data_IF_178798930939
#
_entry.id   IF_178798930939
#
_cell.length_a   1.000
_cell.length_b   1.000
_cell.length_c   1.000
_cell.angle_alpha   90.00
_cell.angle_beta   90.00
_cell.angle_gamma   90.00
#
_symmetry.space_group_name_H-M   'P 1'
#
loop_
_entity.id
_entity.type
_entity.pdbx_description
1 polymer ?
#
# COMPACT_ATOMS: atom_id res chain seq x y z
N UNK A 1 -11.73 -76.67 -29.14
CA UNK A 1 -12.05 -74.89 -29.24
C UNK A 1 -11.10 -74.11 -28.99
N UNK A 2 -10.56 -73.74 -29.84
CA UNK A 2 -9.70 -72.57 -30.18
C UNK A 2 -9.83 -71.30 -29.36
N UNK A 3 -9.67 -71.09 -28.47
CA UNK A 3 -9.99 -69.50 -27.11
C UNK A 3 -9.88 -68.07 -28.45
N UNK A 4 -10.81 -67.51 -28.44
CA UNK A 4 -10.78 -66.67 -28.98
C UNK A 4 -10.57 -65.40 -28.84
N UNK A 5 -10.03 -65.18 -27.53
CA UNK A 5 -9.49 -64.45 -27.18
C UNK A 5 -8.10 -64.35 -27.05
N UNK A 6 -7.26 -65.72 -27.53
CA UNK A 6 -5.81 -66.01 -28.31
C UNK A 6 -5.91 -65.67 -30.11
N UNK A 7 -6.36 -65.38 -30.68
CA UNK A 7 -6.42 -64.97 -31.97
C UNK A 7 -6.79 -63.64 -32.13
N UNK A 8 -7.18 -63.02 -30.84
CA UNK A 8 -7.34 -61.41 -30.81
C UNK A 8 -6.18 -60.74 -30.00
N UNK A 9 -5.41 -61.27 -29.23
CA UNK A 9 -4.10 -61.15 -28.78
C UNK A 9 -2.84 -61.24 -29.64
N UNK A 10 -3.24 -62.49 -30.58
CA UNK A 10 -1.87 -62.46 -31.65
C UNK A 10 -2.42 -61.29 -32.64
N UNK A 11 -3.46 -61.13 -33.10
CA UNK A 11 -3.79 -59.85 -33.78
C UNK A 11 -3.26 -58.36 -33.34
N UNK A 12 -3.24 -58.13 -32.38
CA UNK A 12 -2.87 -57.24 -31.90
C UNK A 12 -1.36 -56.86 -31.47
N UNK A 13 -0.80 -57.94 -31.46
CA UNK A 13 0.62 -58.22 -31.27
C UNK A 13 1.13 -58.20 -32.66
N UNK A 14 0.83 -58.97 -34.25
CA UNK A 14 0.89 -58.74 -35.03
C UNK A 14 0.75 -56.93 -35.82
N UNK A 15 -0.19 -56.10 -35.15
CA UNK A 15 -0.61 -55.09 -35.87
C UNK A 15 0.44 -54.08 -34.93
N UNK A 16 0.89 -54.17 -33.44
CA UNK A 16 2.28 -53.89 -32.92
C UNK A 16 3.20 -53.89 -33.46
N UNK A 17 3.81 -54.85 -33.85
CA UNK A 17 4.85 -55.32 -34.42
C UNK A 17 5.00 -54.66 -36.04
N UNK A 18 4.22 -54.29 -36.82
CA UNK A 18 3.92 -54.02 -37.88
C UNK A 18 4.11 -52.07 -37.98
N UNK A 19 3.41 -51.71 -36.65
CA UNK A 19 3.18 -50.02 -36.40
C UNK A 19 4.62 -49.73 -35.96
N UNK A 20 5.25 -50.49 -34.84
CA UNK A 20 6.56 -50.75 -35.03
C UNK A 20 7.95 -50.46 -35.83
N UNK A 21 7.88 -51.44 -37.06
CA UNK A 21 8.55 -51.42 -38.02
C UNK A 21 8.33 -50.13 -39.63
N UNK A 22 7.42 -49.65 -39.18
CA UNK A 22 6.70 -48.26 -39.97
C UNK A 22 7.33 -47.11 -39.60
N UNK A 23 7.30 -46.99 -38.01
CA UNK A 23 8.28 -45.87 -37.22
C UNK A 23 9.56 -46.04 -37.63
N UNK A 24 9.65 -47.47 -37.09
CA UNK A 24 11.40 -47.32 -37.43
C UNK A 24 11.85 -47.28 -38.50
N UNK A 25 11.19 -47.75 -39.83
CA UNK A 25 11.73 -47.20 -41.29
C UNK A 25 11.27 -46.13 -41.49
N UNK A 26 10.42 -45.60 -41.27
CA UNK A 26 10.71 -43.81 -41.22
C UNK A 26 11.57 -43.24 -40.61
N UNK A 27 11.96 -43.24 -39.70
CA UNK A 27 13.15 -42.67 -38.25
C UNK A 27 14.44 -43.29 -39.31
N UNK A 28 14.50 -44.48 -39.51
CA UNK A 28 16.18 -44.94 -40.28
C UNK A 28 15.90 -43.81 -41.56
N UNK A 29 14.84 -44.02 -42.33
CA UNK A 29 15.15 -43.37 -43.88
C UNK A 29 15.37 -41.86 -43.36
N UNK A 30 14.58 -41.18 -42.53
CA UNK A 30 15.02 -39.88 -42.19
C UNK A 30 16.70 -39.65 -41.86
N UNK A 31 16.60 -40.85 -40.83
CA UNK A 31 18.80 -40.74 -39.99
C UNK A 31 19.14 -40.79 -41.47
N UNK A 32 18.92 -41.64 -42.58
CA UNK A 32 20.19 -42.18 -43.27
C UNK A 32 19.95 -40.54 -44.60
N UNK A 33 19.17 -40.18 -44.67
CA UNK A 33 19.21 -38.53 -45.44
C UNK A 33 19.90 -37.38 -44.75
N UNK A 34 19.49 -37.72 -43.34
CA UNK A 34 20.34 -36.60 -42.85
C UNK A 34 22.02 -37.26 -42.27
N UNK A 35 22.36 -38.21 -42.14
CA UNK A 35 23.68 -38.77 -42.55
C UNK A 35 24.43 -38.15 -43.75
N UNK A 36 24.29 -38.48 -45.32
CA UNK A 36 24.66 -38.52 -46.41
C UNK A 36 24.38 -36.62 -46.42
N UNK A 37 23.97 -36.16 -45.72
CA UNK A 37 23.76 -34.51 -46.32
C UNK A 37 23.61 -33.29 -45.13
N UNK A 38 24.50 -33.33 -44.19
CA UNK A 38 24.64 -32.37 -43.05
C UNK A 38 23.84 -31.25 -43.14
N UNK A 39 23.78 -31.15 -44.66
CA UNK A 39 23.47 -29.20 -44.71
C UNK A 39 21.88 -29.63 -45.00
N UNK A 40 21.10 -30.50 -45.13
CA UNK A 40 19.78 -30.49 -45.30
C UNK A 40 19.05 -30.69 -43.65
N UNK A 41 20.13 -31.30 -42.71
CA UNK A 41 19.55 -30.96 -41.48
C UNK A 41 19.71 -29.51 -40.60
N UNK A 42 20.43 -29.04 -41.11
CA UNK A 42 20.67 -27.29 -40.70
C UNK A 42 19.68 -26.83 -41.36
N UNK A 43 19.01 -26.80 -42.55
CA UNK A 43 17.48 -26.01 -43.03
C UNK A 43 16.37 -26.43 -42.50
N UNK A 44 16.31 -27.73 -41.80
CA UNK A 44 15.64 -28.45 -41.33
C UNK A 44 15.10 -27.64 -39.85
N UNK A 45 15.89 -27.92 -39.52
CA UNK A 45 16.31 -26.57 -37.73
C UNK A 45 16.10 -25.75 -38.10
N UNK A 46 16.86 -24.90 -39.00
CA UNK A 46 16.46 -23.46 -39.13
C UNK A 46 14.98 -22.87 -39.41
N UNK A 47 13.86 -23.76 -40.23
CA UNK A 47 12.68 -23.45 -40.45
C UNK A 47 11.85 -23.79 -39.53
N UNK A 48 12.02 -24.22 -38.46
CA UNK A 48 11.25 -24.86 -37.01
C UNK A 48 11.42 -23.81 -36.35
N UNK A 49 12.03 -22.83 -35.87
CA UNK A 49 12.47 -21.85 -35.07
C UNK A 49 11.32 -21.01 -34.88
N UNK A 50 10.65 -20.95 -34.06
CA UNK A 50 9.33 -19.96 -33.48
C UNK A 50 10.16 -18.17 -33.32
N UNK A 51 10.55 -17.62 -34.36
CA UNK A 51 10.51 -16.29 -33.70
C UNK A 51 10.55 -15.57 -33.03
N UNK A 52 9.18 -16.18 -32.40
CA UNK A 52 8.55 -15.08 -31.67
C UNK A 52 8.33 -15.12 -30.10
N UNK A 53 8.58 -16.33 -29.56
CA UNK A 53 8.82 -16.52 -28.11
C UNK A 53 9.82 -15.69 -27.31
N UNK A 54 10.77 -15.80 -27.74
CA UNK A 54 12.11 -15.50 -27.38
C UNK A 54 12.41 -14.38 -26.89
N UNK A 55 11.84 -13.14 -28.08
CA UNK A 55 11.76 -12.26 -27.97
C UNK A 55 10.86 -10.93 -26.89
N UNK A 56 9.94 -11.81 -26.73
CA UNK A 56 9.12 -11.35 -25.32
C UNK A 56 9.63 -11.24 -24.16
N UNK A 57 9.60 -12.29 -23.49
CA UNK A 57 10.67 -12.58 -22.75
C UNK A 57 11.72 -11.45 -22.13
N UNK A 58 12.40 -11.55 -23.11
CA UNK A 58 13.75 -10.53 -23.27
C UNK A 58 13.50 -9.19 -23.27
N UNK A 59 12.46 -8.89 -23.77
CA UNK A 59 11.81 -7.56 -24.07
C UNK A 59 10.99 -6.94 -22.40
N UNK A 60 10.57 -7.78 -22.17
CA UNK A 60 9.68 -7.49 -20.43
C UNK A 60 10.78 -7.40 -19.43
N UNK A 61 11.84 -8.11 -19.06
CA UNK A 61 13.20 -8.36 -18.67
C UNK A 61 14.19 -7.19 -18.61
N UNK A 62 14.19 -6.69 -20.03
CA UNK A 62 14.76 -5.53 -20.86
C UNK A 62 14.42 -4.26 -20.34
N UNK A 63 13.44 -4.15 -20.09
CA UNK A 63 12.10 -3.33 -20.07
C UNK A 63 12.31 -2.83 -18.16
N UNK A 64 11.93 -4.15 -17.45
CA UNK A 64 12.04 -3.97 -15.85
C UNK A 64 13.28 -2.91 -15.63
N UNK A 65 14.61 -3.98 -15.95
CA UNK A 65 16.22 -3.08 -15.59
C UNK A 65 16.26 -1.67 -16.51
N UNK A 66 15.40 -1.06 -17.24
CA UNK A 66 15.75 0.17 -17.87
C UNK A 66 14.63 1.32 -17.18
N UNK A 67 13.52 0.33 -16.71
CA UNK A 67 12.81 1.19 -15.79
C UNK A 67 13.56 1.73 -14.47
N UNK A 68 14.23 0.63 -13.66
CA UNK A 68 14.71 0.74 -12.54
C UNK A 68 15.88 1.79 -12.88
N UNK A 69 16.55 1.84 -13.74
CA UNK A 69 17.79 2.33 -13.70
C UNK A 69 17.18 4.02 -14.03
N UNK A 70 16.17 4.08 -14.70
CA UNK A 70 15.56 5.45 -14.87
C UNK A 70 14.96 6.22 -13.72
N UNK A 71 14.30 5.47 -12.53
CA UNK A 71 13.29 5.91 -11.71
C UNK A 71 14.39 5.45 -10.53
N UNK A 72 15.13 5.36 -10.15
CA UNK A 72 16.00 4.65 -8.65
C UNK A 72 16.52 5.92 -8.62
N UNK A 73 16.60 7.04 -9.73
CA UNK A 73 17.11 8.39 -8.97
C UNK A 73 16.37 9.09 -8.67
N UNK A 74 15.26 8.53 -8.81
CA UNK A 74 13.78 9.70 -8.21
C UNK A 74 13.19 9.00 -6.78
N UNK A 75 13.78 7.88 -6.67
CA UNK A 75 13.43 7.27 -5.61
C UNK A 75 14.39 7.50 -4.21
N UNK A 76 14.04 8.20 -2.91
CA UNK A 76 14.68 8.78 -1.59
C UNK A 76 14.80 7.81 -0.58
N UNK A 77 15.57 8.01 0.44
CA UNK A 77 15.41 7.77 1.95
C UNK A 77 15.00 8.85 2.52
N UNK A 78 14.01 8.50 3.38
CA UNK A 78 13.90 9.58 4.38
C UNK A 78 14.21 8.44 5.48
N UNK A 79 15.03 9.89 6.73
CA UNK A 79 15.34 8.98 8.17
C UNK A 79 14.53 10.23 8.96
N UNK A 80 14.03 9.72 9.98
CA UNK A 80 13.57 10.60 11.21
C UNK A 80 14.37 10.54 12.21
N UNK A 81 14.80 11.87 12.79
CA UNK A 81 16.03 11.31 13.67
C UNK A 81 15.03 12.42 15.26
N UNK A 82 15.76 11.98 16.28
CA UNK A 82 14.98 12.56 17.12
C UNK A 82 16.06 12.43 18.67
N UNK A 83 16.05 13.65 19.54
CA UNK A 83 17.02 13.05 20.51
C UNK A 83 16.31 12.51 21.62
N UNK A 84 16.96 11.56 22.27
CA UNK A 84 16.34 10.14 23.00
C UNK A 84 17.37 10.48 24.59
N UNK A 85 16.61 10.76 25.61
CA UNK A 85 17.76 10.87 27.07
C UNK A 85 18.27 9.32 26.63
N UNK A 86 19.20 9.61 27.29
CA UNK A 86 20.59 8.91 27.43
C UNK A 86 20.37 8.67 29.27
N UNK A 87 19.97 7.28 29.17
CA UNK A 87 19.74 7.05 30.76
C UNK A 87 20.91 6.03 31.25
N UNK A 88 21.73 6.21 32.29
CA UNK A 88 22.39 5.64 32.92
C UNK A 88 22.21 5.38 33.90
N UNK A 89 22.60 3.61 34.42
CA UNK A 89 21.89 2.84 35.19
C UNK A 89 23.42 3.31 36.05
N UNK A 90 23.33 3.64 37.45
CA UNK A 90 24.43 3.91 38.57
C UNK A 90 23.65 3.45 39.61
N UNK A 91 24.97 2.19 40.26
CA UNK A 91 24.71 1.86 41.42
C UNK A 91 24.56 2.71 42.94
N UNK A 92 23.84 3.10 43.78
CA UNK A 92 23.63 3.84 44.94
C UNK A 92 23.63 2.74 45.93
N UNK A 93 24.21 2.91 47.35
CA UNK A 93 23.50 2.38 48.48
C UNK A 93 22.71 3.61 49.24
N UNK A 94 21.70 3.55 49.59
CA UNK A 94 20.76 4.33 50.19
C UNK A 94 21.30 4.51 51.82
N UNK A 95 21.93 3.63 51.82
CA UNK A 95 22.40 3.52 53.47
C UNK A 95 23.94 3.56 53.80
N UNK A 96 24.57 4.33 52.87
CA UNK A 96 26.21 4.85 52.92
C UNK A 96 26.34 5.92 53.78
N UNK A 97 25.77 6.61 54.38
CA UNK A 97 25.82 7.41 55.54
C UNK A 97 25.82 6.60 56.98
N UNK A 98 25.13 5.24 56.97
CA UNK A 98 24.82 4.60 58.40
C UNK A 98 26.40 3.70 58.00
N UNK A 99 26.61 3.32 57.12
CA UNK A 99 27.91 2.91 56.96
C UNK A 99 29.50 2.81 57.99
N UNK A 100 29.33 3.92 58.28
CA UNK A 100 30.22 3.88 59.53
C UNK A 100 30.33 3.85 60.92
N UNK A 101 28.43 3.14 60.93
CA UNK A 101 28.20 2.91 62.45
C UNK A 101 28.23 1.32 62.75
N UNK A 102 29.55 1.18 63.83
CA UNK A 102 29.95 -0.05 64.12
C UNK A 102 28.31 -0.94 64.21
N UNK A 103 27.17 -0.70 64.80
CA UNK A 103 25.87 -1.53 65.41
C UNK A 103 25.34 -1.23 63.71
N UNK A 104 25.42 -1.04 62.98
CA UNK A 104 24.94 -1.10 61.13
C UNK A 104 25.43 -2.46 60.81
N UNK A 105 26.65 -1.85 60.93
CA UNK A 105 27.90 -2.78 59.95
C UNK A 105 27.55 -4.20 61.07
N UNK A 106 27.49 -4.28 61.99
CA UNK A 106 27.16 -5.99 62.79
C UNK A 106 25.55 -6.35 62.05
N UNK A 107 24.78 -5.74 62.19
CA UNK A 107 23.36 -6.38 62.10
C UNK A 107 22.87 -6.76 60.53
N UNK A 108 23.60 -5.93 59.77
CA UNK A 108 23.39 -5.94 58.31
C UNK A 108 23.92 -6.44 57.19
N UNK A 109 25.53 -6.87 58.22
CA UNK A 109 26.30 -7.85 57.55
C UNK A 109 27.52 -7.20 56.06
N UNK A 110 27.05 -5.85 56.45
CA UNK A 110 27.82 -4.70 55.58
C UNK A 110 27.40 -3.72 54.64
N UNK A 111 28.15 -3.00 54.21
CA UNK A 111 27.31 -1.88 53.61
C UNK A 111 27.58 -2.55 51.85
N UNK A 112 27.71 -3.47 51.25
CA UNK A 112 27.70 -3.95 49.82
C UNK A 112 26.18 -3.96 49.46
N UNK A 113 25.74 -3.23 49.79
CA UNK A 113 24.00 -2.94 49.06
C UNK A 113 23.83 -2.32 48.02
N UNK A 114 24.10 -2.51 46.70
CA UNK A 114 24.02 -1.55 45.42
C UNK A 114 22.52 -1.76 45.26
N UNK A 115 21.97 -0.72 45.12
CA UNK A 115 20.58 -0.44 44.56
C UNK A 115 20.92 -0.45 43.37
N UNK A 116 20.53 -0.31 42.21
CA UNK A 116 20.70 0.30 40.67
C UNK A 116 19.56 1.28 40.80
N UNK A 117 19.88 2.57 40.28
CA UNK A 117 19.37 3.94 40.44
C UNK A 117 19.51 3.79 38.68
N UNK A 118 18.14 4.93 38.08
CA UNK A 118 18.61 5.44 37.18
C UNK A 118 18.87 6.66 36.75
N UNK A 119 19.84 7.52 35.95
CA UNK A 119 20.13 9.17 36.18
C UNK A 119 19.98 9.21 34.57
N UNK A 120 19.41 10.16 34.42
CA UNK A 120 19.54 10.67 32.72
C UNK A 120 20.94 11.52 32.72
N UNK A 121 21.48 11.27 31.17
CA UNK A 121 22.83 12.00 31.56
C UNK A 121 22.97 12.37 29.96
N UNK A 122 22.44 13.47 29.60
CA UNK A 122 22.13 14.06 28.18
C UNK A 122 21.03 13.44 27.42
N UNK A 123 21.73 13.93 26.26
CA UNK A 123 20.55 13.87 25.15
C UNK A 123 21.46 12.68 23.92
N UNK A 124 20.97 12.15 23.14
CA UNK A 124 21.53 11.72 22.13
C UNK A 124 20.57 11.57 20.80
N UNK A 125 20.92 12.53 19.68
CA UNK A 125 20.11 11.83 18.30
C UNK A 125 20.56 10.28 17.82
N UNK A 126 19.28 10.27 17.42
CA UNK A 126 19.08 8.24 16.92
C UNK A 126 18.34 8.51 16.12
N UNK A 127 18.32 7.37 15.29
CA UNK A 127 17.22 7.20 14.61
C UNK A 127 15.70 6.60 15.05
N UNK A 128 14.60 7.18 14.87
CA UNK A 128 13.20 6.37 15.00
C UNK A 128 12.44 5.89 14.34
N UNK A 129 12.89 6.95 12.95
CA UNK A 129 11.59 5.84 11.72
C UNK A 129 12.47 5.90 10.50
N UNK A 130 12.68 5.28 9.86
CA UNK A 130 12.86 5.38 7.76
C UNK A 130 12.12 4.96 7.57
N UNK A 131 12.43 5.31 5.72
CA UNK A 131 11.01 4.56 5.22
C UNK A 131 11.78 4.88 3.52
N UNK A 132 11.16 5.08 2.77
CA UNK A 132 10.95 5.10 1.26
C UNK A 132 10.25 6.71 0.78
N UNK A 133 10.73 7.62 0.07
CA UNK A 133 9.79 8.58 -0.81
C UNK A 133 10.15 8.78 -2.19
N UNK A 134 9.56 9.27 -2.77
CA UNK A 134 9.95 9.24 -4.50
C UNK A 134 9.93 11.10 -4.78
N UNK A 135 10.45 11.57 -5.25
CA UNK A 135 10.64 13.05 -6.08
C UNK A 135 9.52 13.25 -6.94
N UNK A 136 8.39 13.86 -6.91
CA UNK A 136 7.47 14.00 -7.43
C UNK A 136 7.43 15.52 -8.76
N UNK A 137 8.58 16.57 -8.14
CA UNK A 137 8.56 17.99 -8.51
C UNK A 137 10.02 17.77 -8.98
N UNK A 138 10.68 18.72 -9.38
CA UNK A 138 12.33 18.50 -9.72
C UNK A 138 12.39 20.19 -8.53
N UNK A 139 11.87 20.49 -8.24
CA UNK A 139 11.92 21.51 -7.31
C UNK A 139 12.38 20.95 -5.79
N UNK A 140 12.19 19.06 -5.38
CA UNK A 140 12.58 19.12 -4.51
C UNK A 140 11.11 18.55 -3.70
N UNK A 141 9.81 18.43 -4.16
CA UNK A 141 8.73 18.11 -3.76
C UNK A 141 8.29 16.63 -4.13
N UNK A 142 8.28 15.54 -2.78
CA UNK A 142 8.42 14.60 -2.34
C UNK A 142 7.02 13.38 -1.82
N UNK A 143 6.28 12.37 -2.23
CA UNK A 143 6.08 12.08 -1.46
C UNK A 143 6.29 10.82 -1.09
N UNK A 144 5.59 10.58 -0.05
CA UNK A 144 5.93 9.27 1.03
C UNK A 144 4.71 8.68 1.80
N UNK A 145 4.58 8.41 2.89
CA UNK A 145 3.44 7.32 3.52
C UNK A 145 3.53 8.58 5.03
N UNK A 146 2.53 8.42 5.33
CA UNK A 146 2.28 9.56 6.46
C UNK A 146 2.94 8.59 7.58
N UNK A 147 3.20 7.55 7.81
CA UNK A 147 3.80 7.05 8.96
C UNK A 147 5.22 7.12 8.92
N UNK A 148 6.16 7.34 8.17
CA UNK A 148 6.86 7.63 7.58
C UNK A 148 7.34 8.82 8.41
N UNK A 149 6.83 9.94 8.40
CA UNK A 149 7.08 11.03 8.37
C UNK A 149 6.24 11.44 9.99
N UNK A 150 5.46 10.67 10.45
CA UNK A 150 4.46 11.12 11.70
C UNK A 150 4.99 11.10 13.17
N UNK A 151 6.27 11.30 12.92
CA UNK A 151 7.20 11.01 14.18
C UNK A 151 7.16 12.29 15.03
N UNK A 152 6.31 12.76 16.31
CA UNK A 152 6.41 13.56 17.11
C UNK A 152 7.47 14.41 17.39
N UNK A 153 7.82 15.53 17.15
CA UNK A 153 9.38 16.00 17.54
C UNK A 153 10.82 15.29 16.82
N UNK A 154 10.70 14.80 16.10
CA UNK A 154 11.55 14.27 14.83
C UNK A 154 12.15 15.31 13.78
N UNK A 155 12.79 15.14 13.31
CA UNK A 155 13.92 16.23 12.47
C UNK A 155 13.92 14.68 11.33
N UNK A 156 13.43 15.98 10.11
CA UNK A 156 13.53 14.28 9.18
C UNK A 156 14.72 14.93 7.91
N UNK A 157 15.56 13.87 7.27
CA UNK A 157 16.80 13.88 5.86
C UNK A 157 16.31 13.41 5.14
N UNK A 158 16.09 13.34 4.09
CA UNK A 158 16.37 12.77 2.63
C UNK A 158 17.41 12.89 2.03
N UNK A 159 17.81 11.23 2.05
CA UNK A 159 19.05 10.46 1.28
C UNK A 159 18.74 10.49 -0.23
N UNK A 160 19.43 11.23 -1.01
CA UNK A 160 19.12 10.95 -2.48
C UNK A 160 19.65 9.85 -2.62
N UNK A 161 19.33 9.10 -4.28
CA UNK A 161 20.27 7.51 -4.44
C UNK A 161 21.95 7.92 -4.67
N UNK A 162 22.91 9.48 -4.91
CA UNK A 162 23.40 9.38 -4.70
C UNK A 162 24.28 10.32 -3.31
N UNK A 163 23.39 9.74 -2.60
CA UNK A 163 24.42 9.79 -1.05
C UNK A 163 24.05 11.28 -0.52
N UNK A 164 23.55 12.52 -1.74
CA UNK A 164 23.36 13.90 -0.73
C UNK A 164 22.53 13.54 -0.07
N UNK A 165 22.58 14.17 1.13
CA UNK A 165 21.38 14.29 1.96
C UNK A 165 21.20 15.93 2.49
N UNK A 166 20.31 15.97 3.00
CA UNK A 166 18.92 17.72 2.80
C UNK A 166 18.41 17.52 4.21
N UNK A 167 18.14 18.41 4.55
CA UNK A 167 16.86 18.43 5.79
C UNK A 167 15.81 18.81 4.94
N UNK A 168 14.81 17.80 5.55
CA UNK A 168 13.20 17.85 4.27
C UNK A 168 12.36 18.64 5.76
N UNK A 169 11.16 19.35 5.09
CA UNK A 169 10.44 20.06 5.77
C UNK A 169 9.24 18.93 5.29
N UNK A 170 8.30 18.58 6.67
CA UNK A 170 6.36 18.12 6.23
C UNK A 170 5.47 18.89 5.77
N UNK A 171 5.42 18.91 4.34
CA UNK A 171 4.57 20.26 3.84
C UNK A 171 3.01 19.79 4.51
N UNK A 172 2.24 18.76 4.61
CA UNK A 172 1.25 18.20 4.95
C UNK A 172 1.05 16.69 5.07
N UNK A 173 0.29 16.10 5.80
CA UNK A 173 0.19 14.83 6.26
C UNK A 173 -1.39 14.44 5.97
N UNK A 174 -2.06 13.73 5.35
CA UNK A 174 -3.17 13.58 4.29
C UNK A 174 -3.61 12.63 6.30
N UNK A 175 -5.01 13.75 6.47
CA UNK A 175 -5.46 13.21 7.72
C UNK A 175 -6.96 11.97 7.70
N UNK A 176 -6.88 11.71 6.44
CA UNK A 176 -7.53 10.39 6.25
C UNK A 176 -6.57 9.03 5.73
N UNK A 177 -5.29 9.66 5.16
CA UNK A 177 -4.82 8.33 4.19
C UNK A 177 -3.28 8.25 4.60
N UNK A 178 -2.91 7.12 4.55
CA UNK A 178 -1.24 6.80 4.53
C UNK A 178 -0.69 7.39 4.13
N UNK A 179 -0.56 9.04 3.58
CA UNK A 179 0.42 10.03 2.29
C UNK A 179 0.72 10.62 2.97
N UNK A 180 2.01 11.62 2.56
CA UNK A 180 2.56 12.81 3.41
C UNK A 180 3.21 13.09 2.18
N UNK A 181 3.34 14.43 2.25
CA UNK A 181 3.90 15.03 1.18
C UNK A 181 5.30 16.40 1.99
N UNK A 182 6.55 15.56 1.78
CA UNK A 182 7.65 16.87 2.34
C UNK A 182 8.81 17.18 1.20
N UNK A 183 9.29 18.36 1.74
CA UNK A 183 9.85 19.06 0.50
C UNK A 183 11.47 19.27 1.28
N UNK A 184 12.56 19.31 0.24
CA UNK A 184 13.87 19.82 0.57
C UNK A 184 14.13 20.85 -0.54
N UNK A 185 14.75 21.53 -0.27
CA UNK A 185 14.91 22.91 -1.05
C UNK A 185 16.80 22.19 -1.77
N UNK A 186 16.08 22.10 -3.29
CA UNK A 186 17.01 21.99 -3.67
C UNK A 186 16.14 22.00 -5.09
N UNK A 187 17.44 21.78 -6.41
CA UNK A 187 16.68 21.90 -7.67
C UNK A 187 17.15 21.16 -8.63
N UNK A 188 16.24 20.94 -10.04
CA UNK A 188 17.53 19.87 -11.03
C UNK A 188 17.09 18.19 -10.68
N UNK A 189 15.98 18.00 -9.59
CA UNK A 189 16.07 16.61 -9.44
C UNK A 189 15.32 15.51 -10.59
N UNK A 190 16.01 14.41 -10.45
CA UNK A 190 14.60 13.55 -11.45
C UNK A 190 13.75 13.21 -10.83
N UNK A 191 12.46 12.83 -11.38
CA UNK A 191 10.93 12.87 -11.29
C UNK A 191 10.26 11.79 -11.29
N UNK A 192 9.14 10.97 -11.45
CA UNK A 192 7.98 10.23 -11.42
C UNK A 192 7.36 10.49 -12.29
N UNK A 193 6.89 9.87 -13.15
CA UNK A 193 5.71 10.36 -13.91
C UNK A 193 4.84 9.02 -13.46
N UNK A 194 3.53 10.23 -13.16
CA UNK A 194 2.28 9.45 -12.57
C UNK A 194 0.92 9.22 -13.57
N UNK A 195 0.48 7.79 -13.07
CA UNK A 195 -0.10 7.59 -14.26
C UNK A 195 -1.49 7.43 -13.91
N UNK A 196 -2.64 6.87 -14.18
CA UNK A 196 -3.97 7.07 -14.11
C UNK A 196 -4.43 5.83 -13.18
N UNK A 197 -4.60 5.66 -11.91
CA UNK A 197 -4.73 4.43 -11.30
C UNK A 197 -6.25 3.78 -11.46
N UNK A 198 -7.00 4.76 -12.20
CA UNK A 198 -8.59 4.07 -12.49
C UNK A 198 -8.60 2.93 -13.54
N UNK A 199 -7.89 2.89 -14.21
CA UNK A 199 -7.45 2.02 -15.38
C UNK A 199 -6.68 0.55 -15.23
N UNK A 200 -6.47 0.54 -13.98
CA UNK A 200 -5.43 -0.30 -13.36
C UNK A 200 -6.55 -1.82 -13.69
N UNK A 201 -5.93 -3.07 -13.65
CA UNK A 201 -6.39 -4.07 -14.41
C UNK A 201 -5.30 -5.46 -13.57
N UNK A 202 -6.07 -6.32 -12.88
CA UNK A 202 -5.44 -7.40 -12.14
C UNK A 202 -4.81 -8.48 -12.96
N UNK A 203 -3.55 -8.49 -13.13
CA UNK A 203 -2.20 -9.31 -13.72
C UNK A 203 -1.62 -8.57 -14.46
N UNK A 204 -1.63 -6.73 -14.24
CA UNK A 204 -0.86 -5.69 -14.83
C UNK A 204 0.35 -6.07 -14.03
N UNK A 205 1.63 -6.06 -14.74
CA UNK A 205 3.45 -6.74 -13.83
C UNK A 205 3.46 -4.98 -13.78
N UNK A 206 3.74 -5.11 -12.35
CA UNK A 206 4.34 -4.35 -11.66
C UNK A 206 5.59 -4.15 -11.12
N UNK A 207 6.73 -3.03 -10.36
CA UNK A 207 7.16 -3.01 -9.95
C UNK A 207 7.47 -2.31 -8.53
N UNK A 208 7.91 -2.25 -7.37
CA UNK A 208 8.43 -1.75 -6.43
C UNK A 208 9.81 -1.34 -5.89
N UNK A 209 9.82 -0.33 -5.74
CA UNK A 209 11.05 -0.07 -5.75
C UNK A 209 11.29 0.89 -4.23
N UNK A 210 12.40 0.67 -3.28
CA UNK A 210 12.48 0.83 -1.97
C UNK A 210 13.89 1.44 -1.88
N UNK A 211 14.35 2.49 -0.99
CA UNK A 211 15.43 2.55 -0.62
C UNK A 211 15.65 2.83 0.94
N UNK A 212 15.25 1.60 1.55
CA UNK A 212 15.96 1.43 2.65
C UNK A 212 17.54 1.61 3.49
N UNK A 213 17.71 2.92 4.02
CA UNK A 213 18.55 3.11 4.51
C UNK A 213 19.69 1.65 5.49
N UNK A 214 21.27 2.23 4.75
CA UNK A 214 22.07 1.17 5.45
C UNK A 214 22.40 -0.44 4.94
N UNK A 215 22.01 -1.51 4.66
CA UNK A 215 21.28 -2.71 4.43
C UNK A 215 21.30 -2.86 3.01
N UNK A 216 20.19 -1.91 2.74
CA UNK A 216 19.31 -2.27 1.56
C UNK A 216 18.87 -1.51 0.76
N UNK A 217 19.62 -0.46 0.36
CA UNK A 217 19.29 0.82 -0.73
C UNK A 217 19.33 0.08 -2.01
N UNK A 218 18.20 0.92 -2.70
CA UNK A 218 17.71 0.45 -3.84
C UNK A 218 16.83 -1.06 -4.17
N UNK A 219 16.32 -1.77 -3.07
CA UNK A 219 15.75 -2.57 -2.98
C UNK A 219 14.56 -2.84 -4.29
N UNK A 220 14.32 -3.47 -4.69
CA UNK A 220 13.42 -3.85 -5.97
C UNK A 220 12.70 -5.44 -5.83
N UNK A 221 11.75 -5.21 -6.28
CA UNK A 221 10.64 -6.66 -6.12
C UNK A 221 9.67 -6.10 -7.29
N UNK A 222 9.11 -7.44 -8.37
CA UNK A 222 8.33 -7.01 -8.97
C UNK A 222 7.38 -8.27 -9.32
N UNK A 223 5.81 -8.09 -9.14
CA UNK A 223 5.07 -9.01 -9.09
C UNK A 223 3.95 -8.53 -10.13
N UNK A 224 2.68 -8.81 -10.04
CA UNK A 224 1.50 -8.49 -10.25
C UNK A 224 0.60 -7.37 -9.77
N UNK A 225 -0.58 -7.00 -10.47
CA UNK A 225 -1.41 -6.63 -9.33
C UNK A 225 -2.35 -8.25 -9.05
N UNK A 226 -2.54 -8.24 -8.14
CA UNK A 226 -3.64 -9.53 -7.59
C UNK A 226 -4.96 -9.11 -6.99
N UNK A 227 -5.06 -7.85 -6.95
CA UNK A 227 -6.51 -7.35 -6.81
C UNK A 227 -6.63 -5.74 -6.71
N UNK A 228 -7.81 -5.37 -6.65
CA UNK A 228 -8.09 -4.22 -6.62
C UNK A 228 -8.99 -3.60 -5.82
N UNK A 229 -9.44 -2.70 -5.55
CA UNK A 229 -10.60 -2.37 -4.24
C UNK A 229 -10.52 -2.87 -3.16
N UNK A 230 -9.09 -3.25 -2.41
CA UNK A 230 -9.47 -4.19 -1.30
C UNK A 230 -9.07 -2.98 -0.31
N UNK A 231 -10.09 -3.71 1.04
CA UNK A 231 -10.08 -2.77 2.37
C UNK A 231 -9.56 -3.08 3.09
N UNK A 232 -8.60 -3.29 3.80
CA UNK A 232 -7.66 -3.96 4.75
C UNK A 232 -7.57 -3.01 6.27
N UNK A 233 -7.48 -3.52 7.16
CA UNK A 233 -6.77 -2.78 8.30
C UNK A 233 -5.09 -3.38 8.47
N UNK A 234 -4.08 -2.43 8.18
CA UNK A 234 -3.22 -2.61 8.21
C UNK A 234 -2.48 -1.64 9.91
N UNK A 235 -2.10 -2.79 10.84
CA UNK A 235 -1.33 -2.98 11.95
C UNK A 235 0.04 -2.04 12.11
N UNK A 236 0.48 -0.74 12.86
CA UNK A 236 2.07 -1.01 13.04
C UNK A 236 2.02 -0.47 14.78
N UNK A 237 2.51 -1.44 15.30
CA UNK A 237 2.87 -1.18 16.43
C UNK A 237 0.93 -1.38 17.34
N UNK A 238 1.14 -0.37 18.01
CA UNK A 238 0.17 -0.29 18.97
C UNK A 238 -1.12 0.82 18.17
N UNK A 239 -1.11 1.16 17.34
CA UNK A 239 -1.95 1.80 15.81
C UNK A 239 -2.40 0.59 14.76
N UNK A 240 -4.04 0.77 14.97
CA UNK A 240 -4.48 0.25 13.30
C UNK A 240 -5.42 1.35 12.37
N UNK A 241 -4.85 1.09 11.09
CA UNK A 241 -5.55 2.38 10.31
C UNK A 241 -5.87 1.36 9.48
N UNK A 242 -7.29 2.10 9.27
CA UNK A 242 -8.49 1.08 7.68
C UNK A 242 -7.55 1.52 6.56
N UNK A 243 -7.37 0.90 5.82
CA UNK A 243 -7.19 1.62 4.08
C UNK A 243 -7.96 0.96 3.40
N UNK A 244 -8.66 1.89 2.53
CA UNK A 244 -9.79 1.32 2.02
C UNK A 244 -9.08 1.41 0.68
N UNK A 245 -10.18 0.73 -0.52
CA UNK A 245 -9.35 0.75 -2.18
C UNK A 245 -7.89 0.61 -2.41
N UNK A 246 -7.39 -0.16 -1.81
CA UNK A 246 -5.87 -0.08 -1.60
C UNK A 246 -5.76 -1.49 -2.83
N UNK A 247 -4.29 -1.37 -3.65
CA UNK A 247 -4.09 -1.99 -4.88
C UNK A 247 -3.47 -3.26 -3.83
N UNK A 248 -3.94 -4.52 -4.11
CA UNK A 248 -3.34 -5.68 -3.81
C UNK A 248 -1.82 -6.05 -4.69
N UNK A 249 -0.91 -6.23 -4.86
CA UNK A 249 0.41 -7.08 -5.28
C UNK A 249 0.78 -8.08 -4.75
N UNK A 250 1.21 -9.41 -5.51
CA UNK A 250 2.62 -10.17 -5.12
C UNK A 250 3.54 -9.84 -5.33
N UNK A 251 3.90 -8.64 -5.83
CA UNK A 251 5.68 -7.75 -5.25
C UNK A 251 5.83 -7.70 -3.72
N UNK A 252 6.92 -7.97 -3.06
CA UNK A 252 7.17 -8.22 -2.30
C UNK A 252 7.54 -6.53 -1.38
N UNK A 253 6.60 -6.25 -0.53
CA UNK A 253 6.33 -5.16 0.14
C UNK A 253 6.98 -5.41 1.35
N UNK A 254 7.90 -5.06 1.98
CA UNK A 254 8.77 -5.20 3.07
C UNK A 254 9.14 -3.59 3.53
N UNK A 255 9.26 -3.66 5.18
CA UNK A 255 9.61 -2.27 5.86
C UNK A 255 11.06 -2.00 5.32
N UNK A 256 11.03 -0.65 5.12
CA UNK A 256 11.89 -0.04 3.88
C UNK A 256 11.44 0.57 2.44
N UNK A 257 10.74 -0.63 1.76
CA UNK A 257 9.85 0.15 0.77
C UNK A 257 8.91 0.77 0.42
N UNK A 258 7.92 0.58 1.74
CA UNK A 258 7.07 1.63 2.39
C UNK A 258 6.91 3.45 2.21
N UNK A 259 6.43 3.94 1.41
CA UNK A 259 6.28 4.89 0.52
C UNK A 259 7.06 5.48 -0.38
N UNK A 260 7.79 4.06 -0.91
CA UNK A 260 8.39 4.14 -2.54
C UNK A 260 7.08 3.75 -3.31
N UNK A 261 8.03 3.87 -4.66
CA UNK A 261 6.33 4.18 -5.72
C UNK A 261 6.21 2.24 -6.16
N UNK A 262 5.35 2.32 -6.48
CA UNK A 262 4.98 0.88 -7.33
C UNK A 262 4.74 1.64 -8.86
N UNK A 263 5.17 0.62 -9.92
CA UNK A 263 5.54 1.31 -10.53
C UNK A 263 5.01 0.13 -12.07
N UNK A 264 4.46 0.93 -13.12
CA UNK A 264 4.09 -0.31 -14.17
C UNK A 264 5.08 -0.52 -15.31
N UNK A 265 4.90 -1.35 -16.41
CA UNK A 265 5.82 -1.67 -17.84
C UNK A 265 5.76 -0.57 -18.52
N UNK A 266 5.13 0.86 -18.32
CA UNK A 266 5.46 2.01 -19.33
C UNK A 266 6.09 2.98 -18.38
N UNK A 267 6.88 2.72 -17.02
CA UNK A 267 7.70 3.83 -16.26
C UNK A 267 6.69 4.56 -15.34
N UNK A 268 5.09 4.65 -15.54
CA UNK A 268 4.68 5.19 -14.83
C UNK A 268 4.24 4.65 -13.46
N UNK A 269 4.12 5.63 -12.38
CA UNK A 269 4.17 5.41 -11.06
C UNK A 269 2.08 5.32 -10.81
N UNK A 270 2.12 4.21 -10.68
CA UNK A 270 0.24 3.53 -10.18
C UNK A 270 -0.22 3.91 -8.76
N UNK A 271 0.85 3.67 -8.11
CA UNK A 271 0.49 3.33 -6.31
C UNK A 271 1.69 3.51 -5.48
N UNK A 272 1.71 4.22 -4.08
CA UNK A 272 2.53 4.40 -3.29
C UNK A 272 2.32 3.09 -2.47
N UNK A 273 3.43 2.23 -2.48
CA UNK A 273 3.53 1.06 -1.26
C UNK A 273 3.65 1.58 0.34
N UNK A 274 2.49 1.11 0.74
CA UNK A 274 2.33 1.04 2.06
C UNK A 274 2.19 0.59 3.15
N UNK A 275 1.62 -1.26 2.85
CA UNK A 275 1.14 -1.98 3.98
C UNK A 275 1.77 -3.60 3.86
N UNK A 276 2.03 -4.85 4.43
CA UNK A 276 1.74 -5.83 4.22
C UNK A 276 0.55 -6.33 5.51
N UNK A 277 -0.22 -7.16 5.07
CA UNK A 277 -0.83 -8.33 5.87
C UNK A 277 0.57 -8.64 7.13
N UNK A 278 -0.26 -8.57 8.45
CA UNK A 278 0.79 -9.39 9.62
C UNK A 278 0.53 -11.18 9.31
N UNK A 279 2.00 -11.98 9.42
CA UNK A 279 1.36 -13.16 9.04
C UNK A 279 0.98 -13.84 7.85
N UNK A 280 0.76 -12.77 6.74
CA UNK A 280 0.22 -13.49 5.36
C UNK A 280 1.61 -13.33 4.68
N UNK A 281 1.72 -14.44 4.00
CA UNK A 281 3.35 -14.09 2.57
C UNK A 281 2.36 -13.66 1.24
N UNK A 282 3.20 -13.28 0.54
CA UNK A 282 2.56 -12.35 -0.91
C UNK A 282 1.76 -11.25 -0.74
N UNK A 283 1.52 -10.93 0.18
CA UNK A 283 0.68 -9.74 0.04
C UNK A 283 1.02 -8.57 0.63
N UNK A 284 1.04 -7.48 -0.71
CA UNK A 284 1.46 -6.25 -0.11
C UNK A 284 0.68 -5.61 -0.96
N UNK A 285 0.38 -4.69 -0.74
CA UNK A 285 -0.43 -3.09 -0.66
C UNK A 285 -0.21 -1.93 -1.05
N UNK A 286 -0.52 -1.42 -2.25
CA UNK A 286 0.08 0.20 -2.32
C UNK A 286 -1.50 0.47 -2.47
N UNK A 287 -1.08 2.24 -1.73
CA UNK A 287 -2.44 3.15 -2.42
C UNK A 287 -2.18 3.98 -3.45
N UNK A 288 -3.56 3.98 -4.19
CA UNK A 288 -3.84 4.10 -5.21
C UNK A 288 -3.30 5.85 -5.63
N UNK A 289 -2.73 5.64 -6.78
CA UNK A 289 -1.84 7.21 -7.20
C UNK A 289 -2.54 8.68 -7.36
N UNK A 290 -3.87 8.33 -7.98
CA UNK A 290 -4.95 9.05 -8.03
C UNK A 290 -5.74 9.66 -6.67
N UNK A 291 -5.01 9.31 -5.71
CA UNK A 291 -5.20 9.76 -4.37
C UNK A 291 -4.13 11.03 -3.78
N UNK A 292 -3.19 10.63 -4.20
CA UNK A 292 -1.48 11.39 -4.22
C UNK A 292 -1.68 12.82 -5.30
N UNK A 293 -2.45 12.65 -6.52
CA UNK A 293 -2.37 13.62 -7.45
C UNK A 293 -3.16 15.10 -7.13
N UNK A 294 -4.44 14.45 -6.13
CA UNK A 294 -5.12 15.47 -5.32
C UNK A 294 -4.27 15.87 -4.27
N UNK A 295 -4.28 15.50 -3.43
CA UNK A 295 -2.67 15.97 -2.62
C UNK A 295 -1.33 16.99 -2.59
N UNK A 296 -0.83 16.45 -3.85
CA UNK A 296 -0.03 17.10 -4.38
C UNK A 296 -0.90 18.50 -5.03
N UNK A 297 -1.44 18.23 -5.75
CA UNK A 297 -2.09 19.80 -6.17
C UNK A 297 -2.68 20.50 -5.47
N UNK A 298 -3.06 20.19 -4.70
CA UNK A 298 -3.91 20.78 -2.89
C UNK A 298 -3.03 21.45 -2.88
N UNK A 299 -2.11 20.85 -2.06
CA UNK A 299 -0.85 21.22 -1.64
C UNK A 299 0.21 22.45 -1.81
N UNK A 300 0.04 21.94 -3.30
CA UNK A 300 1.10 22.64 -4.11
C UNK A 300 0.08 24.04 -4.15
N UNK A 301 -1.36 24.29 -4.24
CA UNK A 301 -1.92 25.56 -3.86
C UNK A 301 -2.28 26.19 -2.97
N UNK A 302 -2.34 25.67 -1.54
CA UNK A 302 -2.60 25.61 -0.01
C UNK A 302 -1.98 25.74 0.68
N UNK A 303 -0.80 24.67 0.41
CA UNK A 303 0.16 24.81 1.46
C UNK A 303 -0.28 23.32 2.69
N UNK A 304 -1.57 23.02 2.49
CA UNK A 304 -2.15 21.73 3.42
C UNK A 304 -3.13 20.62 2.43
N UNK A 305 -3.64 19.55 3.07
CA UNK A 305 -4.70 18.71 2.67
C UNK A 305 -5.49 19.48 2.90
N UNK A 306 -6.71 19.25 2.57
CA UNK A 306 -7.97 19.23 2.85
C UNK A 306 -9.13 18.28 2.55
N UNK A 307 -9.75 18.21 3.32
CA UNK A 307 -11.22 17.34 2.85
C UNK A 307 -12.41 17.70 2.82
N UNK A 308 -13.31 17.96 1.68
CA UNK A 308 -14.63 17.88 2.29
C UNK A 308 -15.33 17.35 2.95
N UNK A 309 -16.31 17.61 4.05
CA UNK A 309 -16.85 17.11 5.32
C UNK A 309 -18.43 17.31 5.57
N UNK A 310 -19.10 16.03 4.92
CA UNK A 310 -20.42 16.62 5.64
C UNK A 310 -21.34 16.23 7.65
N UNK A 311 -20.33 15.44 7.78
CA UNK A 311 -20.56 15.58 9.39
C UNK A 311 -21.63 14.58 9.51
N UNK A 312 -21.99 13.23 9.37
CA UNK A 312 -22.69 12.00 9.42
C UNK A 312 -21.99 10.59 10.06
N UNK A 313 -22.29 9.87 10.98
CA UNK A 313 -22.03 8.67 10.76
C UNK A 313 -23.09 8.06 10.52
N UNK A 314 -22.63 6.93 9.56
CA UNK A 314 -23.63 5.96 8.73
C UNK A 314 -23.34 4.80 8.98
N UNK A 315 -24.46 3.40 8.63
CA UNK A 315 -24.08 2.27 8.34
C UNK A 315 -24.67 2.11 6.71
N UNK A 316 -23.93 1.55 5.66
CA UNK A 316 -24.77 0.87 4.48
C UNK A 316 -25.64 0.09 4.63
N UNK A 317 -26.78 0.17 3.95
CA UNK A 317 -28.16 -1.03 3.59
C UNK A 317 -27.74 -1.15 2.32
N UNK A 318 -27.81 -2.57 3.36
CA UNK A 318 -27.91 -3.77 2.12
C UNK A 318 -29.81 -5.06 2.74
N UNK A 319 -29.43 -5.98 1.76
CA UNK A 319 -30.69 -6.50 1.45
C UNK A 319 -31.10 -7.28 3.32
N UNK A 320 -30.18 -7.83 3.43
CA UNK A 320 -30.34 -7.94 4.94
C UNK A 320 -30.88 -7.06 6.05
N UNK A 321 -30.06 -6.06 6.08
CA UNK A 321 -30.60 -5.00 6.83
C UNK A 321 -32.01 -4.26 6.46
N UNK A 322 -32.07 -4.30 5.76
CA UNK A 322 -33.58 -4.15 4.63
C UNK A 322 -34.80 -5.17 5.46
N UNK A 323 -34.23 -6.53 5.07
CA UNK A 323 -35.28 -7.20 6.00
C UNK A 323 -35.15 -6.99 7.20
N UNK A 324 -34.34 -7.15 7.82
CA UNK A 324 -34.25 -7.21 9.68
C UNK A 324 -35.05 -6.03 9.78
N UNK A 325 -34.50 -4.78 9.61
CA UNK A 325 -35.16 -3.27 10.15
C UNK A 325 -36.23 -3.08 9.38
N UNK A 326 -37.16 -3.83 8.44
CA UNK A 326 -38.35 -3.70 7.57
C UNK A 326 -38.10 -2.13 6.95
N UNK A 327 -37.21 -1.84 6.33
CA UNK A 327 -36.89 -1.02 5.74
C UNK A 327 -37.11 -0.76 4.09
N UNK A 328 -38.00 0.15 3.50
CA UNK A 328 -38.74 0.32 2.39
C UNK A 328 -37.26 0.76 1.30
N UNK A 329 -36.08 0.57 1.42
CA UNK A 329 -34.79 0.27 0.21
C UNK A 329 -33.98 -1.18 0.77
N UNK A 330 -33.30 -1.71 -0.24
CA UNK A 330 -31.98 -1.98 0.14
C UNK A 330 -31.04 -1.17 -0.48
N UNK A 331 -30.85 -0.15 -0.39
CA UNK A 331 -29.54 0.59 -0.85
C UNK A 331 -29.74 2.01 0.02
N UNK A 332 -28.36 2.85 0.18
CA UNK A 332 -28.50 4.08 0.79
C UNK A 332 -27.75 3.40 1.94
N UNK A 333 -27.58 5.10 2.77
CA UNK A 333 -26.48 4.55 4.39
C UNK A 333 -27.77 5.29 5.17
N UNK A 334 -27.89 4.68 6.29
CA UNK A 334 -28.83 5.09 7.27
C UNK A 334 -27.92 5.78 8.26
N UNK A 335 -28.13 7.43 8.40
CA UNK A 335 -27.44 7.94 9.36
C UNK A 335 -27.99 7.93 10.87
N UNK A 336 -26.67 7.00 11.54
CA UNK A 336 -26.89 6.26 12.91
C UNK A 336 -26.01 6.78 14.05
N UNK A 337 -26.13 7.00 15.13
CA UNK A 337 -25.05 6.47 15.99
C UNK A 337 -24.06 5.60 16.34
N UNK A 338 -22.87 6.11 16.75
CA UNK A 338 -22.26 4.68 16.95
C UNK A 338 -21.95 3.68 18.39
N UNK A 339 -21.48 2.89 18.62
CA UNK A 339 -21.54 2.60 19.70
C UNK A 339 -21.73 3.24 21.11
N UNK A 340 -20.98 4.17 21.17
CA UNK A 340 -20.94 5.14 22.33
C UNK A 340 -22.06 6.39 22.50
N UNK A 341 -22.22 6.12 23.31
CA UNK A 341 -23.55 7.83 23.63
C UNK A 341 -22.85 9.13 22.92
N UNK A 342 -21.37 9.34 23.52
CA UNK A 342 -20.89 10.40 22.40
C UNK A 342 -20.82 10.10 20.94
N UNK A 343 -20.84 9.05 20.69
CA UNK A 343 -20.68 8.96 19.14
C UNK A 343 -22.11 9.37 18.21
N UNK A 344 -22.54 10.71 18.39
CA UNK A 344 -23.58 11.23 17.71
C UNK A 344 -23.80 10.27 16.07
N UNK A 345 -25.31 10.67 15.93
CA UNK A 345 -25.33 10.38 14.07
C UNK A 345 -25.08 11.39 13.47
N UNK A 346 -25.44 12.50 14.01
CA UNK A 346 -25.55 13.98 12.99
C UNK A 346 -24.46 15.16 13.92
N UNK A 347 -22.97 14.86 13.92
CA UNK A 347 -22.33 16.19 14.77
C UNK A 347 -22.54 17.31 14.50
N UNK A 348 -22.92 17.85 16.00
CA UNK A 348 -23.13 18.79 16.16
C UNK A 348 -22.38 20.56 15.24
N UNK A 349 -22.65 21.48 14.87
CA UNK A 349 -22.61 22.23 13.87
C UNK A 349 -21.91 21.81 12.69
N UNK A 350 -22.01 20.56 11.64
CA UNK A 350 -21.45 19.89 10.78
C UNK A 350 -22.34 20.45 9.49
N UNK A 351 -21.90 20.53 8.35
CA UNK A 351 -22.74 20.73 7.15
C UNK A 351 -23.96 19.78 7.04
N UNK A 352 -23.93 18.67 7.85
CA UNK A 352 -25.14 18.09 7.87
C UNK A 352 -26.32 18.38 8.94
N UNK A 353 -26.15 19.11 10.08
CA UNK A 353 -27.00 19.51 10.80
C UNK A 353 -27.30 21.16 10.62
N UNK A 354 -26.32 21.61 9.90
CA UNK A 354 -27.14 22.83 9.59
C UNK A 354 -27.69 22.57 8.15
N UNK A 355 -28.07 21.79 7.27
CA UNK A 355 -29.07 21.77 6.45
C UNK A 355 -30.08 20.51 7.25
N UNK A 356 -30.12 20.28 8.12
CA UNK A 356 -31.05 19.56 9.01
C UNK A 356 -31.22 18.30 8.64
N UNK A 357 -30.28 17.42 8.62
CA UNK A 357 -29.80 16.13 9.10
C UNK A 357 -30.79 15.90 9.81
N UNK A 358 -30.92 14.63 10.36
CA UNK A 358 -31.42 13.94 11.38
C UNK A 358 -30.78 12.48 11.24
N UNK A 359 -30.82 11.77 12.96
CA UNK A 359 -30.55 10.17 13.14
C UNK A 359 -31.69 9.54 12.62
N UNK A 360 -32.01 8.40 11.59
CA UNK A 360 -32.46 7.60 11.07
C UNK A 360 -33.39 8.17 9.58
N UNK A 361 -32.35 9.32 9.31
CA UNK A 361 -32.37 9.77 7.85
C UNK A 361 -31.30 8.32 6.57
N UNK A 362 -32.15 8.06 6.17
CA UNK A 362 -31.57 7.47 4.57
C UNK A 362 -31.09 8.13 4.03
N UNK A 363 -29.84 8.21 3.16
CA UNK A 363 -29.02 8.84 2.52
C UNK A 363 -29.22 8.26 1.49
N UNK A 364 -29.82 7.99 -0.10
CA UNK A 364 -30.17 7.49 -1.00
C UNK A 364 -29.57 7.98 -2.33
N UNK A 365 -28.99 9.25 -2.70
CA UNK A 365 -28.35 9.48 -3.58
C UNK A 365 -27.48 11.07 -3.38
N UNK A 366 -26.12 10.99 -3.80
CA UNK A 366 -25.46 12.41 -3.57
C UNK A 366 -25.35 12.85 -5.08
N UNK A 367 -26.40 13.94 -5.47
CA UNK A 367 -25.79 14.32 -7.10
C UNK A 367 -26.64 13.75 -7.92
N UNK A 368 -27.61 13.12 -7.75
CA UNK A 368 -28.23 11.82 -8.62
C UNK A 368 -27.45 10.67 -8.79
N UNK A 369 -26.54 10.02 -7.99
CA UNK A 369 -25.53 9.20 -8.24
C UNK A 369 -25.76 8.26 -7.00
N UNK A 370 -26.77 7.09 -6.67
CA UNK A 370 -27.12 6.27 -5.99
C UNK A 370 -25.81 5.77 -4.88
N UNK A 371 -26.24 5.84 -3.56
CA UNK A 371 -25.64 5.16 -2.62
C UNK A 371 -25.21 4.14 -2.33
N UNK A 372 -24.48 2.83 -2.43
CA UNK A 372 -24.52 1.66 -2.54
C UNK A 372 -23.00 0.99 -2.20
N UNK A 373 -22.90 -0.02 -1.68
CA UNK A 373 -21.71 -0.78 -0.75
C UNK A 373 -20.34 -0.31 -2.03
N UNK A 374 -20.73 -0.21 -2.91
CA UNK A 374 -19.58 -0.08 -4.06
C UNK A 374 -18.93 1.24 -3.99
N UNK A 375 -20.02 2.69 -3.96
CA UNK A 375 -20.32 4.29 -4.13
C UNK A 375 -20.94 4.42 -2.67
N UNK A 376 -20.12 4.75 -1.53
CA UNK A 376 -20.36 5.17 -0.39
C UNK A 376 -20.76 6.75 -0.13
N UNK A 377 -21.38 7.20 1.02
CA UNK A 377 -21.10 8.49 1.19
C UNK A 377 -20.32 8.75 1.27
N UNK A 378 -19.08 8.23 1.99
CA UNK A 378 -18.00 9.25 1.80
C UNK A 378 -17.10 9.12 0.22
N UNK A 379 -17.36 8.36 -0.32
CA UNK A 379 -16.76 8.30 -2.11
C UNK A 379 -17.02 9.82 -2.18
N UNK A 380 -18.68 9.93 -2.40
CA UNK A 380 -19.11 11.35 -2.57
C UNK A 380 -18.47 12.38 -2.67
N UNK A 381 -18.52 12.51 -0.94
CA UNK A 381 -17.96 13.76 -0.84
C UNK A 381 -16.92 14.13 -0.97
N UNK A 382 -15.84 12.88 -0.64
CA UNK A 382 -14.05 12.75 -0.57
C UNK A 382 -14.18 13.32 -2.39
N UNK A 383 -15.19 13.16 -3.34
CA UNK A 383 -15.28 13.50 -4.61
C UNK A 383 -15.33 14.73 -5.18
N UNK A 384 -15.84 15.50 -4.05
CA UNK A 384 -16.05 17.00 -4.18
C UNK A 384 -14.60 18.07 -3.62
N UNK A 385 -15.10 19.27 -3.21
CA UNK A 385 -14.15 20.27 -2.41
C UNK A 385 -14.64 20.83 -1.46
N UNK A 386 -14.03 21.55 -0.49
CA UNK A 386 -14.64 22.20 0.39
C UNK A 386 -15.47 23.45 -0.33
N UNK A 387 -16.26 23.72 0.43
CA UNK A 387 -16.92 24.77 -0.43
C UNK A 387 -17.97 24.50 -1.01
N UNK A 388 -18.23 23.15 -1.88
CA UNK A 388 -18.97 22.73 -3.13
C UNK A 388 -20.48 22.49 -2.28
N UNK A 389 -21.47 23.23 -3.34
CA UNK A 389 -22.67 22.52 -2.79
C UNK A 389 -23.30 21.13 -3.54
N UNK A 390 -23.63 20.32 -2.61
CA UNK A 390 -24.35 19.22 -3.24
C UNK A 390 -25.38 19.11 -3.20
N UNK A 391 -26.23 17.72 -3.88
CA UNK A 391 -27.76 17.47 -3.29
C UNK A 391 -28.03 16.44 -2.93
N UNK A 392 -28.52 15.99 -1.74
CA UNK A 392 -28.43 14.91 -1.19
C UNK A 392 -30.04 14.81 -1.01
N UNK A 393 -30.50 13.32 -2.05
CA UNK A 393 -31.53 12.78 -2.17
C UNK A 393 -31.79 12.04 -0.54
N UNK A 394 -32.55 12.09 0.06
CA UNK A 394 -32.82 11.43 1.39
C UNK A 394 -34.16 10.69 1.51
N UNK A 395 -34.22 9.70 2.41
CA UNK A 395 -35.42 9.17 2.52
C UNK A 395 -35.80 9.40 4.44
N UNK A 396 -37.24 10.18 4.52
CA UNK A 396 -37.34 10.40 6.52
C UNK A 396 -38.50 10.02 6.40
N UNK A 397 -39.12 9.26 7.22
CA UNK A 397 -40.54 8.61 7.76
C UNK A 397 -41.53 8.15 6.15
N UNK A 398 -40.61 7.16 5.22
CA UNK A 398 -40.88 7.06 3.42
C UNK A 398 -41.17 8.45 2.87
N UNK A 399 -40.84 9.29 3.13
CA UNK A 399 -41.05 10.43 1.87
C UNK A 399 -39.66 10.36 1.73
N UNK A 400 -39.21 10.77 0.33
CA UNK A 400 -38.27 11.32 -0.20
C UNK A 400 -37.80 12.90 -0.37
N UNK A 401 -36.68 13.07 0.09
CA UNK A 401 -36.73 14.64 0.18
C UNK A 401 -35.47 15.37 -0.34
N UNK A 402 -34.98 16.58 -0.87
CA UNK A 402 -34.10 16.43 -1.60
C UNK A 402 -33.06 17.85 -0.54
N UNK A 403 -31.82 17.93 0.30
CA UNK A 403 -31.79 18.84 1.10
C UNK A 403 -30.41 19.05 0.15
N UNK A 404 -30.38 20.06 -0.13
CA UNK A 404 -28.77 21.40 -0.87
C UNK A 404 -27.94 21.16 0.93
N UNK A 405 -26.57 20.79 0.56
CA UNK A 405 -25.70 20.87 1.70
C UNK A 405 -24.22 21.33 1.39
N UNK A 406 -23.36 22.37 2.01
CA UNK A 406 -22.33 23.28 1.01
C UNK A 406 -21.48 22.36 2.14
N UNK A 407 -20.46 21.41 1.48
CA UNK A 407 -19.59 20.65 2.39
C UNK A 407 -18.56 21.86 2.90
N UNK A 408 -17.92 21.94 4.18
CA UNK A 408 -17.23 22.41 4.65
C UNK A 408 -15.86 21.48 4.80
N UNK A 409 -14.51 22.57 5.18
CA UNK A 409 -13.24 21.63 5.76
C UNK A 409 -13.68 21.18 7.25
N UNK A 410 -13.06 19.36 6.72
CA UNK A 410 -13.22 18.71 8.60
C UNK A 410 -12.13 19.48 9.72
N UNK A 411 -11.98 20.31 10.52
CA UNK A 411 -11.40 21.03 11.28
C UNK A 411 -11.44 20.21 12.82
N UNK A 412 -12.11 18.62 12.94
CA UNK A 412 -12.09 18.05 13.94
C UNK A 412 -11.23 17.11 13.65
N UNK A 413 -9.93 17.22 14.13
CA UNK A 413 -8.54 16.66 14.78
C UNK A 413 -8.76 15.53 15.70
#
# INVERSE_FOLDING_TARGET
MENSNEKYVRGLLALGIIASSVVGGVFGYYGGIISHNPSAAVNIIKSSSPKNTLTSITDESSRVVDIVKKYSPAVVSIVATKDLPVVEQYNTNPFQAFCNDPFFAQFFGGCDLKVPQYRQNGTRKQEVSAGTGFVVKQDGLILTNKHVVDVQGAEYTVILNDGRKFPARVMARDPIQDLAIIKIETAGLATVKLANSDTLEVGQTVIAIGNALGQFSNSVSKGIISGLSRSITASAGNSSEKLDKVIQTDAAINPGNSGGPLINLDGEVIGVNTAIVSGAQNLGFALPINRAKKDIDEVGKTGKITYPYLGVRYVLVNQEMKDKNKLSVDYGAIVMRGETVNDLAVIPGSPAAKAGIIENDIILEVDGKKITLDYTVSDAVQSKKVGDKVKLKILRNNQELIIDVILEENTNK
#
